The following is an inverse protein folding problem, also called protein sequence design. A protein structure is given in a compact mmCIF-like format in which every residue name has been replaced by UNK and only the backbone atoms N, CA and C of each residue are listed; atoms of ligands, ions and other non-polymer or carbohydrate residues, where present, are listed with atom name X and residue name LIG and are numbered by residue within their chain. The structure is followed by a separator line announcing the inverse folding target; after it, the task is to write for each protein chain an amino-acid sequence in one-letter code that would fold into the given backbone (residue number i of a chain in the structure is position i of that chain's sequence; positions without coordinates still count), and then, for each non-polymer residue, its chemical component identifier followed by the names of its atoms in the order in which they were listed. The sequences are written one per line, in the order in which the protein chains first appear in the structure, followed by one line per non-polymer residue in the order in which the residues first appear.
data_IF_932238091150
#
_entry.id   IF_932238091150
#
_cell.length_a   1.000
_cell.length_b   1.000
_cell.length_c   1.000
_cell.angle_alpha   90.00
_cell.angle_beta   90.00
_cell.angle_gamma   90.00
#
_symmetry.space_group_name_H-M   'P 1'
#
loop_
_entity.id
_entity.type
_entity.pdbx_description
1 polymer ?
#
# COMPACT_ATOMS: atom_id res chain seq x y z
N UNK A 1 -4.05 -13.57 3.91
CA UNK A 1 -4.67 -12.22 4.46
C UNK A 1 -5.14 -11.47 3.16
N UNK A 2 -6.48 -11.38 2.77
CA UNK A 2 -7.06 -10.33 1.92
C UNK A 2 -7.27 -8.96 2.41
N UNK A 3 -6.33 -8.08 2.13
CA UNK A 3 -6.43 -6.77 2.18
C UNK A 3 -7.55 -5.61 1.11
N UNK A 4 -8.49 -5.18 1.51
CA UNK A 4 -8.76 -4.26 0.37
C UNK A 4 -9.31 -2.83 1.15
N UNK A 5 -8.91 -1.60 0.62
CA UNK A 5 -8.90 -0.37 0.66
C UNK A 5 -10.59 0.00 0.18
N UNK A 6 -10.94 0.58 1.37
CA UNK A 6 -12.78 1.35 1.06
C UNK A 6 -12.51 2.38 0.20
N UNK A 7 -13.86 2.93 -0.29
CA UNK A 7 -13.96 3.93 -1.46
C UNK A 7 -13.59 5.33 -0.70
N UNK A 8 -13.51 5.66 0.13
CA UNK A 8 -14.03 7.01 1.29
C UNK A 8 -12.48 6.88 2.34
N UNK A 9 -12.04 5.99 1.89
CA UNK A 9 -10.79 5.77 3.00
C UNK A 9 -9.10 6.31 2.74
N UNK A 10 -9.04 7.12 3.09
CA UNK A 10 -7.06 7.78 2.77
C UNK A 10 -6.55 6.47 2.47
N UNK A 11 -5.52 6.79 1.88
CA UNK A 11 -4.27 5.81 1.89
C UNK A 11 -3.46 5.67 3.42
N UNK A 12 -3.60 6.85 3.93
CA UNK A 12 -3.18 6.94 5.39
C UNK A 12 -4.04 6.02 6.37
N UNK A 13 -5.41 6.24 6.40
CA UNK A 13 -6.32 5.57 7.22
C UNK A 13 -6.22 4.00 6.95
N UNK A 14 -6.42 3.57 5.24
CA UNK A 14 -5.96 2.68 5.03
C UNK A 14 -4.70 1.32 5.28
N UNK A 15 -3.57 2.10 5.48
CA UNK A 15 -2.46 1.77 5.99
C UNK A 15 -2.38 1.68 7.73
N UNK A 16 -3.18 2.38 8.35
CA UNK A 16 -3.59 1.81 9.84
C UNK A 16 -4.26 0.85 10.29
N UNK A 17 -5.50 0.91 9.39
CA UNK A 17 -6.13 -0.24 9.24
C UNK A 17 -5.53 -1.62 9.43
N UNK A 18 -4.27 -1.81 7.88
CA UNK A 18 -3.66 -2.80 8.14
C UNK A 18 -2.76 -3.31 8.26
N UNK A 19 -1.95 -2.32 9.54
CA UNK A 19 -0.70 -2.57 10.45
C UNK A 19 -2.12 -2.85 11.71
N UNK A 20 -3.09 -3.01 11.95
CA UNK A 20 -3.92 -3.23 13.32
C UNK A 20 -4.31 -4.84 12.73
N UNK A 21 -4.56 -5.26 11.29
CA UNK A 21 -4.87 -6.26 10.58
C UNK A 21 -3.48 -7.27 11.25
N UNK A 22 -2.62 -6.97 10.60
CA UNK A 22 -1.15 -7.71 11.30
C UNK A 22 -0.99 -7.51 12.19
N UNK A 23 -1.48 -6.72 13.79
CA UNK A 23 -1.47 -6.97 14.85
C UNK A 23 -2.46 -8.07 15.91
N UNK A 24 -3.79 -8.02 15.36
CA UNK A 24 -4.71 -8.93 15.48
C UNK A 24 -4.08 -10.13 15.28
N UNK A 25 -3.60 -10.80 13.88
CA UNK A 25 -2.97 -11.87 13.11
C UNK A 25 -1.82 -11.69 13.41
N UNK A 26 -1.22 -12.69 14.48
CA UNK A 26 -0.01 -12.95 15.16
C UNK A 26 0.75 -13.48 14.38
N UNK A 27 1.05 -13.20 12.92
CA UNK A 27 1.55 -13.87 11.62
C UNK A 27 3.42 -13.81 12.17
N UNK A 28 3.66 -15.23 12.99
CA UNK A 28 5.02 -15.53 13.42
C UNK A 28 5.47 -15.84 11.55
N UNK A 29 6.04 -14.81 11.00
CA UNK A 29 6.74 -15.53 9.60
C UNK A 29 6.18 -15.33 8.60
N UNK A 30 5.71 -13.83 8.69
CA UNK A 30 5.47 -13.38 6.74
C UNK A 30 6.28 -12.69 6.80
N UNK A 31 7.25 -12.72 5.82
CA UNK A 31 8.27 -11.67 5.10
C UNK A 31 7.30 -10.30 5.24
N UNK A 32 8.47 -8.70 5.12
CA UNK A 32 7.98 -7.49 5.04
C UNK A 32 7.46 -7.29 3.76
N UNK A 33 8.40 -7.73 2.89
CA UNK A 33 8.03 -8.04 1.22
C UNK A 33 6.68 -7.89 1.02
N UNK A 34 5.94 -9.43 1.87
CA UNK A 34 4.70 -10.06 1.27
C UNK A 34 3.81 -9.30 1.62
N UNK A 35 3.65 -8.33 3.19
CA UNK A 35 3.00 -7.86 3.88
C UNK A 35 2.47 -6.25 2.88
N UNK A 36 4.04 -5.52 2.46
CA UNK A 36 4.29 -4.36 1.27
C UNK A 36 3.47 -5.11 0.46
N UNK A 37 3.07 -5.96 -0.25
CA UNK A 37 2.57 -6.91 -1.29
C UNK A 37 1.11 -6.67 -1.42
N UNK A 38 0.65 -7.33 -0.15
CA UNK A 38 -0.31 -7.65 0.46
C UNK A 38 -1.34 -6.32 0.42
N UNK A 39 -0.52 -5.11 0.71
CA UNK A 39 -1.43 -3.82 0.91
C UNK A 39 -1.58 -3.08 -0.31
N UNK A 40 -0.63 -3.35 -1.01
CA UNK A 40 -0.53 -2.39 -2.84
C UNK A 40 -1.34 -3.00 -3.24
N UNK A 41 -1.80 -4.03 -3.42
CA UNK A 41 -2.47 -5.28 -4.45
C UNK A 41 -3.88 -4.71 -3.97
N UNK A 42 -3.83 -4.56 -2.38
CA UNK A 42 -5.44 -3.99 -1.78
C UNK A 42 -5.65 -2.91 -2.29
N UNK A 43 -4.78 -1.79 -2.55
CA UNK A 43 -5.10 -0.44 -3.22
C UNK A 43 -6.03 0.01 -4.16
N UNK A 44 -6.89 1.05 -3.56
CA UNK A 44 -7.66 0.97 -5.10
C UNK A 44 -6.27 2.11 -6.21
N UNK A 45 -6.86 2.19 -7.39
CA UNK A 45 -6.18 2.65 -8.82
C UNK A 45 -5.77 4.17 -7.95
N UNK A 46 -6.34 4.99 -7.73
CA UNK A 46 -5.99 5.92 -7.96
C UNK A 46 -4.67 6.48 -6.09
N UNK A 47 -5.23 5.38 -5.12
CA UNK A 47 -3.99 5.19 -4.60
C UNK A 47 -2.85 4.95 -4.62
N UNK A 48 -3.04 3.85 -5.54
CA UNK A 48 -1.68 2.99 -6.37
C UNK A 48 -0.93 4.13 -7.31
N UNK A 49 -1.44 4.62 -7.86
CA UNK A 49 -1.04 5.99 -8.85
C UNK A 49 -0.40 7.21 -7.75
N UNK A 50 -1.19 7.52 -6.87
CA UNK A 50 -0.65 8.69 -6.03
C UNK A 50 0.96 7.92 -5.38
N UNK A 51 1.26 6.34 -5.11
CA UNK A 51 2.22 5.82 -4.14
C UNK A 51 3.18 5.76 -5.11
N UNK A 52 2.89 5.58 -6.66
CA UNK A 52 3.60 4.80 -7.56
C UNK A 52 4.43 6.68 -8.11
N UNK A 53 3.52 7.40 -7.99
CA UNK A 53 4.17 8.73 -7.98
C UNK A 53 4.78 9.30 -7.16
N UNK A 54 5.33 8.89 -5.98
CA UNK A 54 5.80 9.43 -4.33
C UNK A 54 7.21 8.51 -4.49
N UNK A 55 6.83 6.88 -5.35
CA UNK A 55 8.48 6.21 -5.23
C UNK A 55 8.84 6.38 -6.55
N UNK A 56 8.59 7.10 -7.83
CA UNK A 56 9.38 7.41 -8.72
C UNK A 56 9.79 9.15 -8.39
N UNK A 57 11.35 9.30 -7.56
CA UNK A 57 11.49 10.61 -8.20
C UNK A 57 11.13 11.01 -9.47
N UNK A 58 11.10 12.05 -9.67
CA UNK A 58 10.86 12.16 -10.79
C UNK A 58 12.03 12.34 -11.55
N UNK A 59 12.25 11.39 -12.46
CA UNK A 59 12.78 11.05 -13.93
C UNK A 59 12.10 12.28 -14.58
N UNK A 60 12.33 13.22 -14.83
CA UNK A 60 12.10 14.41 -15.90
C UNK A 60 12.34 13.63 -16.88
N UNK A 61 11.62 13.27 -18.20
CA UNK A 61 12.10 13.30 -19.52
C UNK A 61 12.77 15.04 -19.43
N UNK A 62 13.84 14.89 -18.71
CA UNK A 62 14.52 15.97 -19.61
C UNK A 62 15.03 15.22 -20.92
N UNK A 63 14.78 16.03 -22.18
CA UNK A 63 14.85 15.72 -23.50
C UNK A 63 14.61 14.34 -24.20
N UNK A 64 13.22 14.69 -24.73
CA UNK A 64 13.04 15.13 -26.16
C UNK A 64 11.57 16.16 -26.52
#
# INVERSE_FOLDING_TARGET
MSFQQLEDETTSDAWERFKELLRKCPHHGIPHCIQLETFYNGLNAASRMVLDASLMEPFFPSLQ
#
